data_IF_894623050169
#
_entry.id   IF_894623050169
#
_cell.length_a   1.000
_cell.length_b   1.000
_cell.length_c   1.000
_cell.angle_alpha   90.00
_cell.angle_beta   90.00
_cell.angle_gamma   90.00
#
_symmetry.space_group_name_H-M   'P 1'
#
loop_
_entity.id
_entity.type
_entity.pdbx_description
1 polymer ?
#
# COMPACT_ATOMS: atom_id res chain seq x y z
N UNK A 1 -1.41 3.82 -21.60
CA UNK A 1 -1.39 3.42 -19.90
C UNK A 1 -0.13 4.05 -19.56
N UNK A 2 0.14 4.57 -18.15
CA UNK A 2 1.35 5.08 -17.52
C UNK A 2 2.10 4.29 -17.38
N UNK A 3 3.85 3.63 -17.81
CA UNK A 3 4.82 2.86 -17.43
C UNK A 3 4.81 3.17 -15.85
N UNK A 4 4.81 1.99 -15.14
CA UNK A 4 5.48 2.16 -14.20
C UNK A 4 7.34 2.41 -14.09
N UNK A 5 7.40 3.51 -13.63
CA UNK A 5 9.38 3.93 -13.75
C UNK A 5 9.34 3.35 -12.03
N UNK A 6 11.32 3.20 -12.44
CA UNK A 6 11.69 3.23 -10.91
C UNK A 6 12.07 4.22 -10.56
N UNK A 7 11.50 5.11 -10.66
CA UNK A 7 11.85 7.08 -9.97
C UNK A 7 11.84 6.56 -8.55
N UNK A 8 12.81 6.77 -7.87
CA UNK A 8 12.63 6.56 -6.52
C UNK A 8 12.78 7.95 -6.17
N UNK A 9 12.23 8.85 -4.54
CA UNK A 9 12.32 9.94 -4.16
C UNK A 9 11.81 10.05 -2.62
N UNK A 10 12.09 10.95 -2.23
CA UNK A 10 11.20 11.48 -1.31
C UNK A 10 9.66 12.53 -1.49
N UNK A 11 8.79 12.10 -0.52
CA UNK A 11 7.57 12.63 -1.14
C UNK A 11 7.26 13.34 0.48
N UNK A 12 7.06 14.85 0.20
CA UNK A 12 6.40 15.65 1.08
C UNK A 12 5.26 16.04 0.85
N UNK A 13 4.31 15.65 2.05
CA UNK A 13 2.78 15.56 1.79
C UNK A 13 2.12 17.13 2.39
N UNK A 14 1.38 17.38 1.70
CA UNK A 14 0.59 18.83 1.95
C UNK A 14 0.13 18.88 3.09
N UNK A 15 -0.71 17.91 3.48
CA UNK A 15 -1.59 17.81 4.47
C UNK A 15 -0.56 16.48 5.32
N UNK A 16 0.48 17.02 6.18
CA UNK A 16 1.14 15.97 6.59
C UNK A 16 0.30 15.62 7.62
N UNK A 17 -0.53 16.39 8.32
CA UNK A 17 -1.09 15.67 9.71
C UNK A 17 -2.38 14.44 8.98
N UNK A 18 -2.64 14.10 7.50
CA UNK A 18 -3.13 12.81 7.53
C UNK A 18 -1.94 11.52 7.54
N UNK A 19 -0.38 12.14 8.05
CA UNK A 19 0.20 11.21 7.79
C UNK A 19 0.58 10.23 9.06
N UNK A 20 0.24 8.78 9.00
CA UNK A 20 0.45 8.02 10.43
C UNK A 20 2.39 7.70 10.29
N UNK A 21 2.87 8.40 10.84
CA UNK A 21 4.01 8.07 10.99
C UNK A 21 4.72 9.45 10.99
N UNK A 22 6.20 9.50 10.26
CA UNK A 22 7.19 10.55 10.38
C UNK A 22 6.76 11.32 9.01
N UNK A 23 6.62 12.50 8.56
CA UNK A 23 6.38 12.99 7.31
C UNK A 23 6.97 13.19 7.34
N UNK A 24 8.37 12.79 7.08
CA UNK A 24 9.61 13.67 6.75
C UNK A 24 10.40 13.03 6.16
N UNK A 25 9.60 11.60 6.80
CA UNK A 25 10.68 10.08 6.29
C UNK A 25 9.31 9.31 5.37
N UNK A 26 9.13 9.76 4.37
CA UNK A 26 7.84 9.24 3.23
C UNK A 26 8.66 8.49 1.45
N UNK A 27 8.92 7.89 1.91
CA UNK A 27 9.94 8.03 0.43
C UNK A 27 8.80 6.26 -0.78
N UNK A 28 9.20 7.14 -2.05
CA UNK A 28 8.78 6.38 -3.18
C UNK A 28 9.28 5.89 -3.44
N UNK A 29 9.26 4.13 -4.43
CA UNK A 29 10.14 3.07 -4.91
C UNK A 29 9.94 3.31 -6.39
N UNK A 30 8.74 3.90 -6.78
CA UNK A 30 8.23 3.86 -8.33
C UNK A 30 7.01 5.16 -8.36
N UNK A 31 7.12 5.74 -9.48
CA UNK A 31 6.06 6.72 -9.89
C UNK A 31 4.80 6.11 -9.64
N UNK A 32 4.25 4.99 -9.65
CA UNK A 32 2.89 4.43 -9.39
C UNK A 32 2.65 4.68 -7.60
N UNK A 33 3.54 4.47 -7.27
CA UNK A 33 3.80 4.62 -5.43
C UNK A 33 3.67 6.23 -5.55
N UNK A 34 4.23 7.15 -6.19
CA UNK A 34 4.20 8.34 -5.74
C UNK A 34 2.86 8.99 -6.27
N UNK A 35 2.24 8.36 -7.09
CA UNK A 35 1.04 8.65 -7.84
C UNK A 35 -0.15 8.41 -6.79
N UNK A 36 -0.02 7.13 -6.28
CA UNK A 36 -0.94 6.89 -4.54
C UNK A 36 -1.14 7.98 -3.41
N UNK A 37 0.77 7.91 -3.60
CA UNK A 37 0.56 8.82 -2.28
C UNK A 37 0.06 10.55 -2.51
N UNK A 38 -0.17 10.44 -3.81
CA UNK A 38 -0.53 12.08 -4.33
C UNK A 38 -2.51 11.79 -3.48
N UNK A 39 -2.37 10.38 -4.32
CA UNK A 39 -4.02 10.41 -3.96
C UNK A 39 -4.56 10.79 -2.78
N UNK A 40 -3.51 9.97 -1.65
CA UNK A 40 -3.97 9.54 -0.17
C UNK A 40 -3.57 11.30 0.39
N UNK A 41 -2.93 11.81 0.11
CA UNK A 41 -2.63 13.20 0.44
C UNK A 41 -3.94 14.23 0.27
N UNK A 42 -3.92 14.01 -1.02
CA UNK A 42 -5.03 15.16 -1.00
C UNK A 42 -6.97 14.75 -1.51
N UNK A 43 -6.83 13.70 -1.15
CA UNK A 43 -8.36 12.73 -1.30
C UNK A 43 -9.12 13.29 0.10
N UNK A 44 -9.91 13.79 0.10
CA UNK A 44 -10.78 13.63 1.24
C UNK A 44 -11.48 12.74 1.95
N UNK A 45 -11.67 11.41 0.76
CA UNK A 45 -11.93 10.15 1.35
C UNK A 45 -11.04 9.91 2.18
N UNK A 46 -9.87 9.94 2.26
CA UNK A 46 -8.58 9.34 3.20
C UNK A 46 -8.02 10.15 3.95
N UNK A 47 -9.21 9.47 5.30
CA UNK A 47 -8.61 9.98 6.58
C UNK A 47 -7.14 10.26 7.00
N UNK A 48 -6.62 9.18 7.05
CA UNK A 48 -5.09 9.02 7.28
C UNK A 48 -4.64 7.96 6.31
N UNK A 49 -3.20 7.89 6.64
CA UNK A 49 -2.69 6.67 5.69
C UNK A 49 -0.76 7.00 6.14
N UNK A 50 -0.07 5.63 5.43
CA UNK A 50 0.74 5.47 6.19
C UNK A 50 1.55 4.67 4.97
N UNK A 51 3.10 4.66 4.88
CA UNK A 51 3.79 4.16 3.68
C UNK A 51 4.68 3.00 4.75
N UNK A 52 4.92 1.36 4.55
CA UNK A 52 5.94 0.70 4.63
C UNK A 52 5.87 0.85 5.94
N UNK A 53 5.10 0.74 7.04
CA UNK A 53 4.98 1.05 8.56
C UNK A 53 4.71 -0.28 9.17
N UNK A 54 4.17 -1.20 8.33
CA UNK A 54 3.47 -2.48 9.01
C UNK A 54 4.36 -3.62 8.23
N UNK A 55 4.88 -4.39 9.04
CA UNK A 55 5.73 -5.18 8.71
C UNK A 55 4.64 -6.71 9.19
N UNK A 56 4.86 -8.14 7.92
CA UNK A 56 4.74 -9.27 8.16
C UNK A 56 4.92 -10.26 7.94
N UNK A 57 5.50 -11.27 8.88
CA UNK A 57 6.25 -12.01 8.68
C UNK A 57 5.64 -13.31 7.79
N UNK A 58 6.57 -13.57 7.10
CA UNK A 58 6.27 -14.86 5.77
C UNK A 58 7.49 -16.01 6.02
N UNK A 59 6.89 -16.69 5.39
CA UNK A 59 7.86 -18.01 4.74
C UNK A 59 8.04 -18.16 3.33
N UNK A 60 9.01 -18.75 2.95
CA UNK A 60 9.24 -18.39 1.64
C UNK A 60 10.70 -19.65 1.37
N UNK A 61 10.60 -20.27 0.97
CA UNK A 61 11.86 -21.45 0.50
C UNK A 61 12.21 -22.03 1.78
N UNK A 62 11.57 -22.22 2.74
CA UNK A 62 11.96 -22.59 4.28
C UNK A 62 13.10 -21.52 4.82
N UNK A 63 13.00 -19.98 4.45
CA UNK A 63 13.36 -18.97 4.86
C UNK A 63 12.16 -18.07 5.42
N UNK A 64 12.40 -17.43 6.79
CA UNK A 64 11.96 -16.80 7.71
C UNK A 64 12.16 -15.26 6.73
N UNK A 65 11.11 -14.24 6.69
CA UNK A 65 11.18 -13.26 5.62
C UNK A 65 10.47 -12.08 6.18
N UNK A 66 10.51 -10.77 6.08
CA UNK A 66 9.35 -9.52 6.31
C UNK A 66 8.97 -9.07 5.19
N UNK A 67 7.79 -8.95 5.10
CA UNK A 67 7.14 -8.07 3.99
C UNK A 67 6.44 -7.02 4.84
N UNK A 68 6.54 -5.80 4.20
CA UNK A 68 6.40 -4.61 3.89
C UNK A 68 5.02 -3.99 3.06
N UNK A 69 4.06 -4.17 3.03
CA UNK A 69 2.74 -4.00 1.96
C UNK A 69 3.17 -2.41 1.64
N UNK A 70 2.82 -2.02 0.55
CA UNK A 70 3.15 -0.64 0.73
C UNK A 70 2.51 0.64 1.27
N UNK A 71 0.99 0.26 1.43
CA UNK A 71 0.34 1.20 2.23
C UNK A 71 -0.39 0.64 2.93
N UNK A 72 -0.69 1.38 4.57
CA UNK A 72 -2.10 1.53 5.02
C UNK A 72 -2.98 2.34 5.18
N UNK A 73 -4.21 2.49 4.61
CA UNK A 73 -5.41 4.07 4.53
C UNK A 73 -6.33 3.36 5.71
N UNK A 74 -6.92 4.34 5.75
CA UNK A 74 -8.31 4.52 6.37
C UNK A 74 -8.85 5.74 6.03
N UNK A 75 -10.30 5.13 5.38
CA UNK A 75 -10.84 6.29 4.30
C UNK A 75 -12.43 5.79 4.92
N UNK A 76 -13.39 6.82 4.25
CA UNK A 76 -14.51 6.45 4.54
C UNK A 76 -15.05 6.42 2.79
N UNK A 77 -15.79 5.35 2.68
CA UNK A 77 -16.29 5.25 1.31
C UNK A 77 -17.68 6.10 0.76
N UNK A 78 -18.22 5.84 -0.31
CA UNK A 78 -19.25 7.03 -0.68
C UNK A 78 -20.65 6.82 0.06
N UNK A 79 -20.65 5.64 0.89
CA UNK A 79 -22.08 5.46 1.46
C UNK A 79 -21.22 5.73 2.94
N UNK A 80 -20.75 6.60 3.52
CA UNK A 80 -20.34 6.98 4.51
C UNK A 80 -19.49 6.26 5.78
N UNK A 81 -19.20 4.73 5.01
CA UNK A 81 -18.72 3.62 5.81
C UNK A 81 -17.19 3.80 5.88
N UNK A 82 -16.56 4.14 7.29
CA UNK A 82 -15.26 3.85 7.62
C UNK A 82 -14.61 2.17 7.61
N UNK A 83 -13.46 2.06 6.76
CA UNK A 83 -12.73 1.15 6.45
C UNK A 83 -11.13 0.98 6.00
N UNK A 84 -10.56 0.23 6.97
CA UNK A 84 -9.10 0.32 6.84
C UNK A 84 -8.87 -0.87 5.95
N UNK A 85 -8.00 -0.57 5.25
CA UNK A 85 -7.54 -1.08 3.83
C UNK A 85 -5.55 -0.73 4.27
N UNK A 86 -5.15 -2.48 3.50
CA UNK A 86 -3.67 -2.71 3.00
C UNK A 86 -3.23 -2.72 1.95
N UNK A 87 -2.74 -1.71 1.31
CA UNK A 87 -2.55 -1.76 -0.10
C UNK A 87 -1.07 -2.16 -0.69
N UNK A 88 -1.09 -2.95 -1.76
CA UNK A 88 -0.03 -3.39 -2.13
C UNK A 88 -0.39 -3.10 -3.55
N UNK A 89 0.59 -1.85 -4.44
CA UNK A 89 1.02 -1.46 -5.80
C UNK A 89 2.01 -3.18 -6.30
N UNK A 90 1.63 -3.44 -7.74
CA UNK A 90 2.10 -3.97 -8.06
C UNK A 90 1.88 -4.73 -9.47
N UNK A 91 2.48 -4.68 -10.66
CA UNK A 91 2.34 -4.59 -12.13
C UNK A 91 1.55 -5.91 -12.07
N UNK A 92 0.56 -5.97 -12.90
CA UNK A 92 -0.65 -7.09 -12.95
C UNK A 92 0.10 -8.46 -13.62
N UNK A 93 1.67 -8.34 -14.64
CA UNK A 93 2.29 -9.46 -15.14
C UNK A 93 3.01 -9.71 -13.73
N UNK A 94 2.93 -8.99 -12.83
CA UNK A 94 3.70 -10.25 -11.22
C UNK A 94 2.85 -10.61 -10.48
N UNK A 95 1.27 -10.70 -10.83
CA UNK A 95 0.23 -10.95 -9.86
C UNK A 95 0.44 -12.64 -9.31
N UNK A 96 0.83 -13.64 -10.49
CA UNK A 96 0.93 -15.07 -10.32
C UNK A 96 2.83 -15.48 -9.87
N UNK A 97 3.65 -14.63 -9.59
CA UNK A 97 4.77 -14.88 -8.76
C UNK A 97 4.21 -15.39 -7.40
N UNK A 98 4.95 -16.60 -7.73
CA UNK A 98 5.27 -17.72 -6.09
C UNK A 98 5.57 -17.02 -4.97
N UNK A 99 6.55 -16.26 -5.16
CA UNK A 99 6.76 -15.04 -3.92
C UNK A 99 5.63 -13.93 -3.61
N UNK A 100 5.51 -13.40 -4.86
CA UNK A 100 3.83 -12.38 -4.53
C UNK A 100 2.52 -13.31 -3.81
N UNK A 101 2.30 -14.68 -4.18
CA UNK A 101 1.56 -15.22 -3.79
C UNK A 101 1.47 -15.34 -2.06
N UNK A 102 2.46 -15.67 -2.05
CA UNK A 102 2.83 -16.48 -0.70
C UNK A 102 2.75 -15.10 0.40
N UNK A 103 3.73 -13.58 0.04
CA UNK A 103 3.57 -12.84 0.66
C UNK A 103 2.42 -12.36 0.82
N UNK A 104 1.28 -11.93 0.04
CA UNK A 104 -0.28 -11.72 0.02
C UNK A 104 -0.99 -12.64 0.64
N UNK A 105 -0.50 -14.00 1.09
CA UNK A 105 -1.17 -15.29 1.95
C UNK A 105 -1.56 -14.59 2.92
N UNK A 106 0.22 -14.44 3.54
CA UNK A 106 0.44 -14.16 4.98
C UNK A 106 -0.52 -12.50 5.30
N UNK A 107 -0.28 -11.76 4.34
CA UNK A 107 -0.96 -10.35 4.15
C UNK A 107 -2.34 -10.37 4.49
N UNK A 108 -3.14 -10.94 3.93
CA UNK A 108 -4.52 -11.47 4.09
C UNK A 108 -4.96 -11.75 5.20
N UNK A 109 -4.44 -12.92 6.14
CA UNK A 109 -4.31 -13.60 7.27
C UNK A 109 -4.30 -12.49 8.42
N UNK A 110 -3.41 -11.74 8.34
CA UNK A 110 -3.12 -10.99 9.60
C UNK A 110 -4.72 -9.79 9.20
N UNK A 111 -4.49 -8.99 8.01
CA UNK A 111 -5.81 -8.10 7.74
C UNK A 111 -6.72 -8.93 8.18
N UNK A 112 -7.75 -10.06 7.50
CA UNK A 112 -8.84 -10.82 8.53
C UNK A 112 -8.91 -10.66 9.78
N UNK A 113 -8.11 -11.19 10.42
CA UNK A 113 -7.89 -11.20 11.85
C UNK A 113 -8.04 -9.99 12.46
N UNK A 114 -7.18 -8.47 11.99
CA UNK A 114 -7.63 -7.38 12.17
C UNK A 114 -8.73 -6.49 11.72
N UNK A 115 -9.98 -7.01 10.85
CA UNK A 115 -10.97 -6.30 10.23
C UNK A 115 -10.19 -5.42 8.86
N UNK A 116 -9.32 -5.74 8.50
CA UNK A 116 -8.62 -4.60 7.42
C UNK A 116 -8.24 -5.55 6.24
N UNK A 117 -9.45 -4.95 5.18
CA UNK A 117 -9.28 -5.32 3.40
C UNK A 117 -8.23 -5.15 3.04
N UNK A 118 -7.43 -6.04 2.38
CA UNK A 118 -6.19 -6.54 1.90
C UNK A 118 -6.62 -6.48 0.50
N UNK A 119 -5.35 -5.11 -0.55
CA UNK A 119 -5.87 -4.80 -1.83
C UNK A 119 -4.66 -4.68 -2.71
N UNK A 120 -4.85 -5.97 -3.27
CA UNK A 120 -3.90 -5.60 -4.81
C UNK A 120 -4.06 -4.30 -5.91
N UNK A 121 -3.05 -3.32 -5.96
CA UNK A 121 -3.63 -2.56 -7.17
C UNK A 121 -2.73 -2.79 -8.63
N UNK A 122 -3.16 -2.64 -9.47
CA UNK A 122 -2.44 -2.86 -10.65
C UNK A 122 -2.68 -1.66 -11.35
N UNK A 123 -1.63 -1.81 -12.87
CA UNK A 123 -2.07 -0.95 -13.58
C UNK A 123 -3.42 -0.45 -14.22
N UNK A 124 -4.09 -1.51 -14.10
CA UNK A 124 -5.72 -1.95 -14.58
C UNK A 124 -6.60 -1.02 -13.40
N UNK A 125 -6.24 -1.03 -12.09
CA UNK A 125 -6.84 0.07 -11.30
C UNK A 125 -6.61 1.51 -11.44
N UNK A 126 -4.97 1.48 -11.00
CA UNK A 126 -4.91 2.74 -10.83
C UNK A 126 -4.78 3.95 -12.01
N UNK A 127 -4.95 3.25 -13.46
CA UNK A 127 -4.95 3.97 -14.51
C UNK A 127 -6.07 3.72 -15.67
#
# INVERSE_FOLDING_TARGET
MMKRSQFKGKYKPRNPTKYKGDPNKIFYRSSWERLFMVYCDKSDNIISWSSEETKIPYIFEGKRRSYYPDFQIYMRNHEGVYQEKMIEIKPHSQRNWKINKTKWAAARKVCEDASVEFVVLTEKELF
#
